data_IF_664007811692
#
_entry.id   IF_664007811692
#
_cell.length_a   1.000
_cell.length_b   1.000
_cell.length_c   1.000
_cell.angle_alpha   90.00
_cell.angle_beta   90.00
_cell.angle_gamma   90.00
#
_symmetry.space_group_name_H-M   'P 1'
#
loop_
_entity.id
_entity.type
_entity.pdbx_description
1 polymer ?
#
# COMPACT_ATOMS: atom_id res chain seq x y z
N UNK A 1 4.80 16.20 16.98
CA UNK A 1 6.35 16.51 16.72
C UNK A 1 6.46 17.66 17.01
N UNK A 2 7.83 17.64 17.85
CA UNK A 2 7.96 18.83 18.55
C UNK A 2 9.54 19.96 17.48
N UNK A 3 9.97 19.40 16.66
CA UNK A 3 10.93 19.63 15.78
C UNK A 3 10.72 18.82 14.03
N UNK A 4 10.36 19.82 13.28
CA UNK A 4 10.02 19.46 12.06
C UNK A 4 10.54 18.99 11.03
N UNK A 5 12.12 20.63 11.38
CA UNK A 5 13.15 19.95 10.76
C UNK A 5 14.22 19.11 10.87
N UNK A 6 13.96 18.30 11.68
CA UNK A 6 14.77 17.39 12.36
C UNK A 6 13.97 16.00 11.29
N UNK A 7 12.82 16.17 10.54
CA UNK A 7 12.70 15.19 9.58
C UNK A 7 13.07 14.97 8.53
N UNK A 8 13.99 15.98 8.24
CA UNK A 8 14.26 15.97 6.48
C UNK A 8 16.23 16.02 6.72
N UNK A 9 16.63 15.26 5.46
CA UNK A 9 17.64 15.45 5.30
C UNK A 9 18.71 13.88 5.17
N UNK A 10 19.48 13.65 4.99
CA UNK A 10 20.40 12.49 4.51
C UNK A 10 20.27 11.48 5.95
N UNK A 11 20.24 12.50 7.04
CA UNK A 11 20.49 11.69 8.57
C UNK A 11 19.26 12.32 9.45
N UNK A 12 18.12 12.23 8.78
CA UNK A 12 17.02 12.77 9.23
C UNK A 12 15.97 11.52 9.43
N UNK A 13 14.83 11.61 10.32
CA UNK A 13 14.20 10.41 11.01
C UNK A 13 13.67 9.60 9.63
N UNK A 14 13.08 10.35 8.90
CA UNK A 14 12.41 9.80 7.62
C UNK A 14 13.81 8.79 6.91
N UNK A 15 14.71 9.30 6.31
CA UNK A 15 15.57 8.79 5.59
C UNK A 15 16.60 7.72 6.37
N UNK A 16 16.41 7.70 7.71
CA UNK A 16 17.28 6.62 8.41
C UNK A 16 16.31 5.65 9.12
N UNK A 17 15.38 5.85 8.71
CA UNK A 17 13.67 4.57 9.49
C UNK A 17 13.83 3.74 7.74
N UNK A 18 13.50 4.55 7.10
CA UNK A 18 13.61 4.30 5.39
C UNK A 18 14.54 3.33 5.25
N UNK A 19 15.67 3.51 4.97
CA UNK A 19 17.21 2.93 5.49
C UNK A 19 17.28 1.71 6.36
N UNK A 20 16.76 1.43 7.62
CA UNK A 20 16.88 0.46 8.03
C UNK A 20 16.06 -0.40 8.05
N UNK A 21 14.66 0.02 7.74
CA UNK A 21 13.52 -1.11 7.43
C UNK A 21 13.75 -1.37 5.96
N UNK A 22 14.42 -1.00 4.90
CA UNK A 22 15.34 -1.49 4.10
C UNK A 22 16.68 -2.31 4.19
N UNK A 23 17.14 -2.12 5.05
CA UNK A 23 18.02 -3.44 5.38
C UNK A 23 17.65 -4.19 6.32
N UNK A 24 16.85 -4.45 6.92
CA UNK A 24 16.10 -5.73 7.57
C UNK A 24 15.50 -6.55 6.49
N UNK A 25 15.09 -6.12 5.55
CA UNK A 25 13.85 -6.60 4.69
C UNK A 25 15.37 -7.30 3.53
N UNK A 26 16.38 -6.51 3.11
CA UNK A 26 17.40 -6.98 2.24
C UNK A 26 18.18 -8.35 2.82
N UNK A 27 18.16 -8.24 4.20
CA UNK A 27 18.83 -9.34 4.93
C UNK A 27 18.24 -10.22 5.26
N UNK A 28 16.45 -9.77 5.64
CA UNK A 28 15.42 -11.04 5.15
C UNK A 28 15.48 -11.94 3.69
N UNK A 29 15.83 -11.13 2.88
CA UNK A 29 15.39 -11.80 1.33
C UNK A 29 16.33 -12.40 0.88
N UNK A 30 17.87 -11.86 1.22
CA UNK A 30 19.06 -13.03 1.10
C UNK A 30 19.03 -13.95 1.88
N UNK A 31 19.21 -13.94 3.59
CA UNK A 31 19.10 -15.36 4.28
C UNK A 31 18.06 -16.21 3.72
N UNK A 32 16.53 -15.93 3.57
CA UNK A 32 15.87 -16.85 3.22
C UNK A 32 16.13 -17.04 1.92
N UNK A 33 16.74 -16.74 0.95
CA UNK A 33 17.28 -17.24 -0.54
C UNK A 33 17.87 -18.10 -0.41
N UNK A 34 19.25 -18.15 0.55
CA UNK A 34 20.04 -19.38 0.76
C UNK A 34 19.51 -20.42 1.65
N UNK A 35 18.84 -20.34 2.34
CA UNK A 35 18.10 -21.28 3.08
C UNK A 35 17.17 -21.83 2.19
N UNK A 36 17.11 -21.70 1.66
CA UNK A 36 15.37 -22.58 0.61
C UNK A 36 16.46 -22.70 -1.37
N UNK A 37 17.02 -21.71 -1.29
CA UNK A 37 17.45 -21.79 -2.78
C UNK A 37 16.37 -21.16 -3.58
N UNK A 38 16.13 -22.25 -4.92
CA UNK A 38 15.45 -22.53 -5.56
C UNK A 38 13.74 -22.79 -5.30
N UNK A 39 13.95 -23.53 -4.41
CA UNK A 39 12.68 -24.14 -3.93
C UNK A 39 11.75 -23.23 -2.86
N UNK A 40 12.12 -21.88 -2.74
CA UNK A 40 11.54 -20.81 -2.43
C UNK A 40 10.06 -20.52 -2.64
N UNK A 41 9.20 -21.01 -2.16
CA UNK A 41 7.54 -20.42 -2.32
C UNK A 41 7.26 -19.06 -2.20
N UNK A 42 6.42 -18.71 -2.91
CA UNK A 42 5.84 -17.20 -2.47
C UNK A 42 5.67 -16.66 -1.77
N UNK A 43 5.84 -17.11 -0.58
CA UNK A 43 5.99 -16.70 0.98
C UNK A 43 7.26 -17.37 1.37
N UNK A 44 8.32 -16.68 2.06
CA UNK A 44 9.53 -17.58 2.88
C UNK A 44 8.64 -18.24 4.30
N UNK A 45 7.56 -17.84 4.54
CA UNK A 45 6.80 -18.45 6.07
C UNK A 45 6.00 -19.49 5.37
N UNK A 46 5.77 -20.22 4.01
CA UNK A 46 5.61 -21.49 3.86
C UNK A 46 6.41 -22.51 3.23
N UNK A 47 7.42 -22.40 3.23
CA UNK A 47 9.08 -23.20 3.35
C UNK A 47 9.22 -23.73 4.73
N UNK A 48 8.45 -23.09 5.76
CA UNK A 48 8.96 -23.42 7.13
C UNK A 48 8.67 -24.93 7.24
N UNK A 49 8.95 -25.77 7.31
CA UNK A 49 8.80 -26.81 8.24
C UNK A 49 8.44 -27.18 9.82
N UNK A 50 8.00 -27.92 10.17
CA UNK A 50 7.13 -27.76 11.50
C UNK A 50 7.74 -28.18 12.64
N UNK A 51 8.94 -27.85 12.85
CA UNK A 51 9.60 -27.80 13.80
C UNK A 51 9.11 -27.12 14.99
N UNK A 52 9.60 -27.24 16.44
CA UNK A 52 9.22 -26.17 17.37
C UNK A 52 9.47 -24.85 17.68
N UNK A 53 10.81 -24.76 17.15
CA UNK A 53 10.82 -23.16 16.76
C UNK A 53 10.34 -22.60 15.56
N UNK A 54 10.05 -23.51 14.51
CA UNK A 54 9.32 -22.63 13.47
C UNK A 54 8.20 -22.80 13.64
N UNK A 55 6.98 -23.63 14.33
CA UNK A 55 6.05 -23.40 14.76
C UNK A 55 5.46 -22.31 15.29
N UNK A 56 6.17 -21.93 16.11
CA UNK A 56 6.75 -20.10 17.16
C UNK A 56 6.58 -18.95 16.49
N UNK A 57 7.66 -19.66 15.35
CA UNK A 57 7.58 -17.99 14.35
C UNK A 57 6.14 -18.16 13.53
N UNK A 58 5.61 -19.58 13.00
CA UNK A 58 4.06 -19.42 12.26
C UNK A 58 3.22 -18.54 13.16
N UNK A 59 3.17 -18.81 15.13
CA UNK A 59 2.10 -18.37 15.82
C UNK A 59 2.35 -16.49 15.55
N UNK A 60 3.18 -16.33 15.84
CA UNK A 60 3.83 -14.98 16.33
C UNK A 60 3.94 -14.43 14.64
N UNK A 61 3.79 -14.82 13.57
CA UNK A 61 3.39 -14.32 12.39
C UNK A 61 1.72 -14.19 12.28
N UNK A 62 1.32 -15.06 12.76
CA UNK A 62 -0.27 -14.95 12.79
C UNK A 62 -1.07 -14.15 13.73
N UNK A 63 -0.01 -14.02 15.13
CA UNK A 63 -0.25 -12.83 16.10
C UNK A 63 -0.03 -11.29 15.36
N UNK A 64 0.76 -11.16 15.19
CA UNK A 64 1.35 -10.18 13.72
C UNK A 64 -0.20 -9.52 12.71
N UNK A 65 -0.20 -10.70 11.66
CA UNK A 65 -1.13 -10.29 10.69
C UNK A 65 -2.38 -9.98 11.30
N UNK A 66 -3.03 -10.35 12.37
CA UNK A 66 -4.39 -10.51 13.25
C UNK A 66 -4.71 -9.41 13.63
N UNK A 67 -3.40 -8.47 14.63
CA UNK A 67 -2.99 -7.43 14.96
C UNK A 67 -3.18 -5.95 13.81
N UNK A 68 -2.20 -6.35 13.14
CA UNK A 68 -2.03 -5.39 11.84
C UNK A 68 -3.50 -5.41 11.14
N UNK A 69 -4.14 -6.39 11.03
CA UNK A 69 -5.82 -6.42 9.93
C UNK A 69 -6.81 -5.36 10.45
N UNK A 70 -6.48 -5.31 12.10
CA UNK A 70 -7.48 -4.73 12.76
C UNK A 70 -7.13 -3.37 12.77
N UNK A 71 -5.84 -2.90 12.77
CA UNK A 71 -5.33 -1.73 12.74
C UNK A 71 -5.40 -0.79 11.60
N UNK A 72 -5.12 -1.92 10.27
CA UNK A 72 -5.53 -1.30 8.91
C UNK A 72 -6.85 -1.10 8.70
N UNK A 73 -8.14 -1.84 9.09
CA UNK A 73 -9.23 -1.37 8.48
C UNK A 73 -9.89 -0.39 9.41
N UNK A 74 -9.31 0.27 10.26
CA UNK A 74 -9.23 1.81 11.23
C UNK A 74 -9.49 2.84 9.79
N UNK A 75 -8.59 3.25 9.26
CA UNK A 75 -8.16 4.08 8.44
C UNK A 75 -9.28 3.95 7.22
N UNK A 76 -9.38 2.85 6.62
CA UNK A 76 -10.88 2.20 5.57
C UNK A 76 -11.98 2.61 6.30
N UNK A 77 -12.52 2.16 7.35
CA UNK A 77 -13.63 2.76 8.04
C UNK A 77 -13.96 3.97 8.08
N UNK A 78 -12.71 5.21 8.82
CA UNK A 78 -13.03 6.36 9.01
C UNK A 78 -13.04 6.92 8.19
N UNK A 79 -12.33 6.52 6.65
CA UNK A 79 -12.84 7.54 5.67
C UNK A 79 -13.82 7.27 4.92
N UNK A 80 -14.30 6.01 4.40
CA UNK A 80 -15.86 5.59 3.86
C UNK A 80 -16.93 5.53 4.82
N UNK A 81 -17.32 5.62 5.88
CA UNK A 81 -18.06 5.84 6.73
C UNK A 81 -18.34 7.20 6.62
N UNK A 82 -17.79 8.54 7.05
CA UNK A 82 -18.84 9.50 6.42
C UNK A 82 -19.45 10.06 5.38
N UNK A 83 -19.17 9.09 4.08
CA UNK A 83 -19.08 9.16 3.24
C UNK A 83 -20.66 8.49 2.72
N UNK A 84 -20.61 7.32 3.35
CA UNK A 84 -21.83 6.47 3.62
C UNK A 84 -23.27 7.20 4.55
N UNK A 85 -22.36 7.36 5.86
CA UNK A 85 -23.44 8.47 6.66
C UNK A 85 -24.18 10.23 6.03
N UNK A 86 -23.38 10.48 5.09
CA UNK A 86 -24.01 11.96 4.92
C UNK A 86 -25.36 11.78 3.95
N UNK A 87 -25.96 10.75 3.38
CA UNK A 87 -27.47 11.25 2.59
C UNK A 87 -28.32 10.09 3.80
N UNK A 88 -27.65 9.59 4.52
CA UNK A 88 -28.31 8.85 5.89
C UNK A 88 -28.94 9.97 6.70
N UNK A 89 -27.96 10.92 7.01
CA UNK A 89 -28.64 11.97 8.44
C UNK A 89 -29.47 13.30 7.24
N UNK A 90 -29.08 13.42 6.05
CA UNK A 90 -30.11 14.08 5.05
C UNK A 90 -31.37 13.63 5.33
N UNK A 91 -31.96 12.13 5.74
CA UNK A 91 -32.81 11.36 5.88
C UNK A 91 -33.85 11.91 7.06
N UNK A 92 -33.12 12.44 7.65
CA UNK A 92 -33.59 12.24 9.83
C UNK A 92 -33.39 11.47 10.10
N UNK A 93 -32.68 10.13 9.98
CA UNK A 93 -32.71 8.93 10.44
C UNK A 93 -32.48 8.60 11.65
N UNK A 94 -32.81 8.01 12.65
CA UNK A 94 -33.28 7.41 13.98
C UNK A 94 -31.22 6.81 13.92
N UNK A 95 -31.06 7.73 14.89
CA UNK A 95 -29.62 7.42 15.82
C UNK A 95 -29.11 5.98 16.13
N UNK A 96 -30.26 5.22 16.96
CA UNK A 96 -29.62 3.38 16.87
C UNK A 96 -29.74 2.68 15.44
N UNK A 97 -30.57 3.19 14.38
CA UNK A 97 -30.20 2.61 13.06
C UNK A 97 -28.72 3.01 12.02
N UNK A 98 -28.20 4.16 12.57
CA UNK A 98 -27.24 4.56 12.24
C UNK A 98 -25.97 4.24 13.06
N UNK A 99 -26.00 3.60 13.81
CA UNK A 99 -25.06 2.82 14.85
C UNK A 99 -25.18 1.21 14.17
N UNK A 100 -26.61 0.86 13.67
CA UNK A 100 -26.66 -0.72 13.35
C UNK A 100 -25.99 -0.76 11.83
N UNK A 101 -26.31 0.48 11.06
CA UNK A 101 -25.72 0.60 9.84
C UNK A 101 -23.91 0.50 9.87
N UNK A 102 -23.61 1.23 10.95
CA UNK A 102 -22.60 1.17 11.21
C UNK A 102 -21.13 0.20 11.33
N UNK A 103 -21.96 -0.68 12.11
CA UNK A 103 -21.51 -2.01 12.73
C UNK A 103 -21.80 -2.67 11.37
N UNK A 104 -23.00 -3.07 10.33
CA UNK A 104 -23.02 -3.56 9.29
C UNK A 104 -22.15 -3.30 8.28
N UNK A 105 -21.83 -1.89 7.98
CA UNK A 105 -20.62 -1.65 7.03
C UNK A 105 -19.10 -2.20 7.48
N UNK A 106 -18.88 -2.48 8.82
CA UNK A 106 -17.66 -2.86 9.28
C UNK A 106 -17.39 -4.10 9.10
N UNK A 107 -18.72 -5.13 9.32
CA UNK A 107 -19.16 -6.67 8.91
C UNK A 107 -18.80 -6.87 7.42
N UNK A 108 -19.43 -5.83 6.42
CA UNK A 108 -19.55 -5.93 5.38
C UNK A 108 -18.01 -6.06 4.69
N UNK A 109 -16.78 -4.99 5.25
CA UNK A 109 -15.56 -5.22 4.71
C UNK A 109 -15.34 -6.47 5.33
N UNK A 110 -14.90 -6.64 6.28
CA UNK A 110 -14.23 -8.01 6.99
C UNK A 110 -15.01 -8.82 6.03
N UNK A 111 -16.35 -9.44 5.62
CA UNK A 111 -17.09 -10.21 4.63
C UNK A 111 -16.41 -9.89 3.29
N UNK A 112 -15.88 -8.45 2.42
CA UNK A 112 -15.51 -8.56 0.99
C UNK A 112 -13.83 -8.86 1.10
N UNK A 113 -13.47 -8.76 1.72
CA UNK A 113 -11.63 -9.02 2.27
C UNK A 113 -11.89 -10.57 2.64
N UNK A 114 -12.83 -11.54 3.42
CA UNK A 114 -12.64 -12.61 3.52
C UNK A 114 -13.45 -13.72 2.13
N UNK A 115 -14.28 -13.10 0.99
CA UNK A 115 -14.34 -13.24 -0.16
C UNK A 115 -13.52 -12.92 -1.54
N UNK A 116 -12.45 -12.24 -1.05
CA UNK A 116 -10.68 -12.20 -1.45
C UNK A 116 -10.04 -13.17 -1.49
N UNK A 117 -9.85 -13.11 0.10
CA UNK A 117 -8.91 -14.25 0.35
C UNK A 117 -9.28 -16.03 -0.23
N UNK A 118 -10.99 -15.88 -0.36
CA UNK A 118 -11.26 -17.37 -1.25
C UNK A 118 -11.33 -17.37 -2.56
N UNK A 119 -11.46 -16.30 -3.06
CA UNK A 119 -10.86 -16.04 -4.82
C UNK A 119 -9.40 -16.48 -4.89
N UNK A 120 -8.74 -16.04 -4.23
CA UNK A 120 -7.21 -15.71 -4.23
C UNK A 120 -6.76 -16.88 -4.01
N UNK A 121 -5.90 -18.42 -4.64
CA UNK A 121 -5.56 -18.85 -4.16
C UNK A 121 -3.69 -18.43 -4.02
N UNK A 122 -3.64 -17.79 -4.75
CA UNK A 122 -2.25 -17.66 -4.94
C UNK A 122 -1.77 -15.82 -4.87
N UNK A 123 -1.49 -16.00 -3.13
CA UNK A 123 -0.98 -14.58 -3.45
C UNK A 123 0.38 -13.65 -3.73
N UNK A 124 1.16 -14.71 -4.04
CA UNK A 124 2.39 -14.10 -4.85
C UNK A 124 2.19 -13.36 -5.98
N UNK A 125 1.39 -13.65 -6.69
CA UNK A 125 1.13 -12.93 -7.99
C UNK A 125 -0.08 -11.59 -7.76
N UNK A 126 -0.62 -11.44 -6.62
CA UNK A 126 -1.62 -10.64 -6.60
C UNK A 126 -0.84 -9.37 -5.82
N UNK A 127 -0.14 -9.76 -4.58
CA UNK A 127 0.59 -8.84 -4.00
C UNK A 127 1.40 -8.05 -5.26
N UNK A 128 2.55 -7.99 -5.80
CA UNK A 128 2.97 -7.19 -7.31
C UNK A 128 1.85 -6.58 -8.11
N UNK A 129 0.65 -6.63 -8.30
CA UNK A 129 -0.15 -6.56 -9.00
C UNK A 129 -0.55 -5.03 -8.34
N UNK A 130 -1.24 -5.52 -7.13
CA UNK A 130 -2.01 -4.42 -6.42
C UNK A 130 -0.65 -3.14 -6.19
N UNK A 131 0.78 -3.77 -5.70
CA UNK A 131 1.81 -3.24 -5.30
C UNK A 131 2.25 -2.44 -6.76
N UNK A 132 2.30 -2.60 -8.03
CA UNK A 132 2.97 -1.72 -8.61
C UNK A 132 1.43 -1.06 -9.41
N UNK A 133 0.14 -0.96 -9.26
CA UNK A 133 -1.23 -0.13 -9.61
C UNK A 133 -1.22 0.56 -8.36
N UNK A 134 -1.60 0.16 -7.49
CA UNK A 134 -1.66 0.93 -6.11
C UNK A 134 -0.51 1.84 -5.43
N UNK A 135 0.79 1.08 -5.45
CA UNK A 135 1.95 1.84 -4.64
C UNK A 135 2.76 2.87 -6.33
N UNK A 136 2.30 2.87 -7.73
CA UNK A 136 2.82 3.44 -8.19
C UNK A 136 2.08 4.97 -8.41
N UNK A 137 0.91 4.50 -8.22
CA UNK A 137 -0.32 5.70 -8.37
C UNK A 137 -0.02 6.34 -7.40
N UNK A 138 0.02 5.79 -6.19
CA UNK A 138 0.50 6.72 -4.27
C UNK A 138 2.05 6.96 -4.26
N UNK A 139 2.90 6.85 -4.77
CA UNK A 139 4.25 6.78 -4.81
C UNK A 139 4.58 8.13 -5.62
N UNK A 140 4.24 7.85 -7.00
CA UNK A 140 4.49 8.96 -8.03
C UNK A 140 3.58 9.98 -8.39
N UNK A 141 3.02 9.25 -9.34
CA UNK A 141 1.53 10.13 -9.55
C UNK A 141 0.67 10.92 -8.83
N UNK A 142 0.61 10.34 -7.24
CA UNK A 142 -0.37 11.34 -6.57
C UNK A 142 0.55 12.50 -6.24
N UNK A 143 1.97 12.32 -5.09
CA UNK A 143 2.45 13.61 -4.88
C UNK A 143 2.78 14.39 -6.32
N UNK A 144 3.19 14.19 -7.51
CA UNK A 144 3.19 15.16 -8.85
C UNK A 144 1.98 15.62 -8.99
N UNK A 145 0.91 14.93 -8.84
CA UNK A 145 -0.55 16.31 -8.93
C UNK A 145 -0.74 16.84 -7.79
N UNK A 146 -0.82 16.61 -6.85
CA UNK A 146 -0.84 17.44 -5.74
C UNK A 146 -0.09 18.12 -5.50
N UNK A 147 1.21 18.32 -5.62
CA UNK A 147 2.53 19.56 -6.18
C UNK A 147 2.12 20.20 -7.21
N UNK A 148 1.32 19.59 -8.49
CA UNK A 148 1.62 20.58 -9.72
C UNK A 148 -0.26 21.10 -8.90
N UNK A 149 -1.40 20.85 -8.69
CA UNK A 149 -2.31 21.86 -8.40
C UNK A 149 -2.12 22.57 -7.33
N UNK A 150 -1.49 21.85 -6.10
CA UNK A 150 -1.63 23.33 -5.19
C UNK A 150 -0.52 24.20 -5.13
N UNK A 151 0.71 24.10 -5.57
CA UNK A 151 1.63 24.76 -6.09
C UNK A 151 1.57 26.18 -7.46
N UNK A 152 0.74 25.72 -8.44
CA UNK A 152 0.77 26.25 -9.49
C UNK A 152 0.54 27.20 -9.58
N UNK A 153 -0.67 28.36 -8.54
CA UNK A 153 -0.61 29.53 -8.21
C UNK A 153 0.59 30.49 -7.69
N UNK A 154 1.16 29.67 -6.89
CA UNK A 154 2.26 30.08 -5.76
C UNK A 154 3.65 30.39 -6.87
N UNK A 155 3.89 29.54 -7.90
CA UNK A 155 4.30 29.38 -8.93
C UNK A 155 4.01 30.12 -10.25
N UNK A 156 2.98 30.64 -10.46
CA UNK A 156 2.72 31.30 -11.33
C UNK A 156 3.08 32.83 -11.21
N UNK A 157 2.70 33.08 -9.84
CA UNK A 157 2.90 34.48 -9.02
C UNK A 157 4.49 34.60 -8.41
N UNK A 158 5.31 34.19 -8.56
CA UNK A 158 6.59 34.38 -8.10
C UNK A 158 8.13 33.97 -8.81
N UNK A 159 7.73 32.75 -10.03
CA UNK A 159 8.36 32.37 -10.65
C UNK A 159 8.37 33.11 -12.57
N UNK A 160 9.37 33.43 -12.86
CA UNK A 160 9.51 33.14 -14.46
C UNK A 160 9.15 32.19 -15.21
N UNK A 161 8.57 32.43 -16.53
CA UNK A 161 7.89 31.01 -16.71
C UNK A 161 8.67 30.29 -17.35
N UNK A 162 10.14 30.72 -17.63
CA UNK A 162 11.18 29.50 -17.71
C UNK A 162 11.31 28.39 -16.38
N UNK A 163 11.34 28.92 -15.27
CA UNK A 163 11.76 28.51 -14.42
C UNK A 163 9.85 27.96 -14.27
N UNK A 164 8.76 28.05 -13.94
CA UNK A 164 7.22 27.36 -14.18
C UNK A 164 7.50 26.44 -14.82
N UNK A 165 8.03 26.46 -16.20
CA UNK A 165 7.50 25.23 -17.41
C UNK A 165 8.87 24.65 -16.67
N UNK A 166 9.84 24.17 -16.15
CA UNK A 166 10.94 23.31 -15.84
C UNK A 166 9.81 22.73 -14.71
N UNK A 167 8.91 23.00 -13.29
CA UNK A 167 8.68 23.04 -12.18
C UNK A 167 7.38 21.99 -12.62
N UNK A 168 6.87 22.24 -13.50
CA UNK A 168 5.44 21.70 -14.40
C UNK A 168 6.13 20.72 -15.20
N UNK A 169 7.30 20.68 -16.14
CA UNK A 169 7.51 19.41 -16.68
C UNK A 169 7.93 18.29 -16.07
N UNK A 170 9.09 18.94 -14.90
CA UNK A 170 9.16 17.69 -13.80
C UNK A 170 8.15 16.85 -13.19
N UNK A 171 6.89 17.28 -12.63
CA UNK A 171 5.80 17.00 -11.96
C UNK A 171 5.01 16.35 -13.00
N UNK A 172 5.12 16.53 -14.54
CA UNK A 172 4.56 15.95 -15.55
C UNK A 172 5.24 14.52 -16.18
N UNK A 173 6.63 14.70 -15.97
CA UNK A 173 7.67 13.21 -15.90
C UNK A 173 7.86 12.48 -14.85
N UNK A 174 7.59 13.05 -13.71
CA UNK A 174 7.01 11.75 -12.79
C UNK A 174 5.60 11.04 -12.70
N UNK A 175 5.02 12.14 -13.00
CA UNK A 175 3.75 11.56 -13.37
C UNK A 175 3.89 10.70 -14.62
N UNK A 176 4.15 10.79 -15.91
CA UNK A 176 4.21 10.00 -16.83
C UNK A 176 4.98 8.81 -16.64
N UNK A 177 6.12 8.89 -15.72
CA UNK A 177 6.58 8.07 -15.36
C UNK A 177 6.17 6.50 -14.44
N UNK A 178 5.63 7.53 -13.26
CA UNK A 178 4.50 6.43 -12.80
C UNK A 178 3.64 5.91 -13.55
N UNK A 179 2.62 6.69 -13.97
CA UNK A 179 1.70 5.76 -15.10
C UNK A 179 2.32 4.54 -16.67
N UNK A 180 3.66 4.94 -16.71
CA UNK A 180 4.58 3.79 -17.69
C UNK A 180 4.60 2.42 -16.99
N UNK A 181 5.00 2.67 -15.41
CA UNK A 181 5.67 1.78 -14.24
C UNK A 181 4.30 0.88 -14.21
N UNK A 182 3.17 1.90 -13.91
CA UNK A 182 1.64 0.89 -13.63
C UNK A 182 1.74 0.30 -15.13
N UNK A 183 1.27 0.69 -16.18
CA UNK A 183 1.49 0.36 -17.58
C UNK A 183 2.15 -1.40 -18.07
N UNK A 184 3.94 -0.77 -18.02
CA UNK A 184 4.62 -1.98 -18.00
C UNK A 184 4.57 -3.33 -16.58
N UNK A 185 4.25 -2.73 -16.00
CA UNK A 185 3.98 -3.50 -14.75
C UNK A 185 2.80 -4.19 -14.50
N UNK A 186 1.68 -3.56 -15.16
CA UNK A 186 0.64 -4.56 -15.22
C UNK A 186 0.22 -4.99 -16.51
N UNK A 187 1.27 -5.52 -17.48
CA UNK A 187 1.50 -6.01 -18.43
C UNK A 187 2.10 -7.29 -18.45
N UNK A 188 2.90 -7.13 -17.50
CA UNK A 188 3.93 -8.19 -16.74
C UNK A 188 3.39 -9.32 -15.83
N UNK A 189 2.90 -8.77 -14.92
CA UNK A 189 2.15 -9.41 -13.77
C UNK A 189 0.80 -10.10 -14.91
N UNK A 190 -0.31 -9.64 -15.63
CA UNK A 190 -0.88 -10.33 -16.20
C UNK A 190 -0.76 -10.99 -17.22
N UNK A 191 0.38 -10.85 -17.57
CA UNK A 191 1.37 -12.10 -18.86
C UNK A 191 1.53 -13.23 -17.85
N UNK A 192 2.27 -13.08 -16.47
CA UNK A 192 2.73 -14.36 -15.61
C UNK A 192 1.20 -14.83 -15.32
N UNK A 193 -0.09 -14.11 -14.44
CA UNK A 193 -1.18 -14.73 -14.47
C UNK A 193 -1.74 -15.62 -15.69
N UNK A 194 -1.41 -15.18 -16.86
CA UNK A 194 -2.33 -15.89 -17.90
C UNK A 194 -1.12 -17.08 -18.34
N UNK A 195 0.41 -16.82 -18.16
CA UNK A 195 1.14 -18.38 -17.91
C UNK A 195 1.47 -19.24 -16.95
N UNK A 196 1.23 -18.46 -16.09
CA UNK A 196 1.72 -19.01 -14.73
C UNK A 196 0.92 -20.26 -14.49
N UNK A 197 -0.05 -20.51 -14.86
CA UNK A 197 -1.05 -21.93 -15.01
C UNK A 197 0.02 -23.65 -15.07
N UNK A 198 0.82 -23.06 -15.87
CA UNK A 198 1.83 -24.42 -16.30
C UNK A 198 2.91 -24.47 -15.60
N UNK A 199 3.48 -24.42 -14.44
CA UNK A 199 4.24 -25.30 -13.90
C UNK A 199 4.17 -25.69 -12.37
#
# INVERSE_FOLDING_TARGET
>A
MKHPKDMDGVNGVLSTGVSLVTLIYAACGFYGYITYGDSVQGSVTLNLSDTPLNFSVKCMLLCVVYSSFLIQQYPIVEMLWPLAKRPLRARNTKRAYIIALEYLFRFSLVFVVLGLAWLIPNLDEIIPLVGVTSGMLLALVLPAVLEMVVFIEEWRAKYTTLKLSVHVCLDCFYALLGLFFVITGLQANIKNLMHGESS
#
